data_IF_577248939405
#
_entry.id   IF_577248939405
#
_cell.length_a   1.000
_cell.length_b   1.000
_cell.length_c   1.000
_cell.angle_alpha   90.00
_cell.angle_beta   90.00
_cell.angle_gamma   90.00
#
_symmetry.space_group_name_H-M   'P 1'
#
loop_
_entity.id
_entity.type
_entity.pdbx_description
1 polymer ?
#
# COMPACT_ATOMS: atom_id res chain seq x y z
N UNK A 1 -4.30 -2.08 -18.91
CA UNK A 1 -3.18 -1.45 -18.40
C UNK A 1 -4.00 -0.96 -17.20
N UNK A 2 -3.53 -2.23 -15.80
CA UNK A 2 -4.63 -1.21 -14.90
C UNK A 2 -4.63 -0.05 -14.46
N UNK A 3 -5.29 0.95 -13.38
CA UNK A 3 -5.36 2.33 -13.53
C UNK A 3 -5.68 2.46 -11.58
N UNK A 4 -4.81 3.00 -11.13
CA UNK A 4 -5.02 2.67 -9.62
C UNK A 4 -5.30 4.59 -9.12
N UNK A 5 -6.49 4.66 -8.59
CA UNK A 5 -6.27 6.27 -7.81
C UNK A 5 -6.34 6.67 -7.28
N UNK A 6 -5.73 7.07 -6.08
CA UNK A 6 -5.71 7.22 -4.32
C UNK A 6 -6.22 8.49 -4.02
N UNK A 7 -6.97 8.63 -2.96
CA UNK A 7 -8.45 9.15 -2.37
C UNK A 7 -8.27 9.79 -0.91
N UNK A 8 -8.10 11.28 -0.23
CA UNK A 8 -8.26 10.87 1.07
C UNK A 8 -9.71 11.45 1.45
N UNK A 9 -10.59 11.24 2.21
CA UNK A 9 -12.15 11.71 2.47
C UNK A 9 -12.79 10.68 1.79
N UNK A 10 -12.88 11.64 0.58
CA UNK A 10 -13.99 10.88 -0.78
C UNK A 10 -13.34 10.61 -1.77
N UNK A 11 -14.19 9.97 -3.08
CA UNK A 11 -13.83 9.10 -3.84
C UNK A 11 -14.22 10.56 -4.79
N UNK A 12 -12.84 10.45 -5.56
CA UNK A 12 -13.31 11.29 -7.02
C UNK A 12 -13.42 10.62 -7.92
N UNK A 13 -13.86 11.50 -8.90
CA UNK A 13 -14.96 11.11 -10.31
C UNK A 13 -13.81 10.51 -10.87
N UNK A 14 -12.22 10.71 -10.91
CA UNK A 14 -11.60 10.49 -11.40
C UNK A 14 -11.20 8.84 -12.74
N UNK A 15 -11.60 8.78 -14.03
CA UNK A 15 -11.45 7.48 -14.44
C UNK A 15 -10.25 6.37 -13.94
N UNK A 16 -10.63 5.43 -13.17
CA UNK A 16 -9.64 4.91 -12.72
C UNK A 16 -10.40 3.09 -12.30
N UNK A 17 -9.80 1.95 -12.84
CA UNK A 17 -10.22 0.51 -12.47
C UNK A 17 -10.12 0.30 -10.97
N UNK A 18 -9.23 1.09 -10.52
CA UNK A 18 -9.26 0.70 -8.82
C UNK A 18 -9.24 2.37 -8.41
N UNK A 19 -9.57 2.29 -6.94
CA UNK A 19 -9.30 3.31 -5.98
C UNK A 19 -9.00 2.85 -4.79
N UNK A 20 -8.01 3.49 -4.56
CA UNK A 20 -7.25 3.80 -3.08
C UNK A 20 -7.96 4.85 -1.93
N UNK A 21 -9.05 4.47 -1.33
CA UNK A 21 -9.34 5.86 -0.41
C UNK A 21 -9.18 5.40 1.17
N UNK A 22 -8.80 6.38 1.58
CA UNK A 22 -8.23 6.38 3.16
C UNK A 22 -9.65 7.69 3.79
N UNK A 23 -9.62 7.12 4.76
CA UNK A 23 -10.98 8.60 5.38
C UNK A 23 -9.59 9.33 5.50
N UNK A 24 -10.71 10.76 6.54
CA UNK A 24 -9.69 11.72 7.23
C UNK A 24 -10.11 11.58 8.45
N UNK A 25 -8.53 11.29 9.37
CA UNK A 25 -8.85 11.80 11.07
C UNK A 25 -7.94 13.08 11.49
N UNK A 26 -8.49 13.70 11.59
CA UNK A 26 -7.39 14.39 13.16
C UNK A 26 -7.21 16.16 11.50
N UNK A 27 -7.71 15.86 10.41
CA UNK A 27 -7.56 16.52 9.64
C UNK A 27 -6.51 15.80 8.67
N UNK A 28 -5.89 14.96 9.07
CA UNK A 28 -4.89 13.95 7.80
C UNK A 28 -5.77 12.82 7.14
N UNK A 29 -4.81 12.21 6.60
CA UNK A 29 -5.00 10.92 5.74
C UNK A 29 -4.84 9.67 7.12
N UNK A 30 -6.40 8.90 7.24
CA UNK A 30 -5.80 7.83 8.28
C UNK A 30 -4.70 6.88 7.36
N UNK A 31 -4.63 6.16 8.54
CA UNK A 31 -3.41 4.95 8.20
C UNK A 31 -3.99 3.99 7.64
N UNK A 32 -5.13 3.43 7.96
CA UNK A 32 -5.72 2.51 6.98
C UNK A 32 -6.23 2.91 6.14
N UNK A 33 -6.71 2.38 4.41
CA UNK A 33 -7.52 2.49 3.86
C UNK A 33 -8.36 0.86 3.38
N UNK A 34 -9.22 1.25 1.97
CA UNK A 34 -9.76 0.59 1.36
C UNK A 34 -9.36 0.33 -0.13
N UNK A 35 -9.28 -0.66 -0.56
CA UNK A 35 -9.39 -0.61 -2.28
C UNK A 35 -10.42 -0.83 -2.65
N UNK A 36 -10.97 -0.31 -3.89
CA UNK A 36 -12.29 -0.28 -4.11
C UNK A 36 -12.00 -0.98 -5.52
N UNK A 37 -12.90 -1.72 -6.34
CA UNK A 37 -13.30 -2.11 -7.96
C UNK A 37 -14.80 -1.12 -7.68
N UNK A 38 -14.90 -0.54 -8.60
CA UNK A 38 -16.28 0.31 -8.81
C UNK A 38 -17.06 0.76 -7.48
N UNK A 39 -17.97 0.12 -6.93
CA UNK A 39 -18.04 0.41 -5.37
C UNK A 39 -18.01 -0.84 -4.29
N UNK A 40 -17.57 -1.66 -5.09
CA UNK A 40 -17.06 -3.20 -4.23
C UNK A 40 -15.15 -2.90 -3.56
N UNK A 41 -15.72 -3.06 -2.31
CA UNK A 41 -14.16 -3.11 -1.49
C UNK A 41 -13.91 -4.67 -1.44
N UNK A 42 -12.23 -4.26 -2.59
CA UNK A 42 -11.34 -5.41 -2.94
C UNK A 42 -10.34 -6.10 -1.96
N UNK A 43 -10.09 -5.36 -1.35
CA UNK A 43 -8.93 -5.56 -0.19
C UNK A 43 -9.09 -4.12 0.77
N UNK A 44 -8.57 -4.66 2.13
CA UNK A 44 -8.22 -3.47 2.80
C UNK A 44 -6.38 -3.10 2.40
N UNK A 45 -6.33 -1.48 3.21
CA UNK A 45 -4.97 -1.15 2.60
C UNK A 45 -4.21 -0.87 3.82
N UNK A 46 -3.38 -1.46 4.40
CA UNK A 46 -2.73 -1.71 5.91
C UNK A 46 -1.22 -0.51 5.42
N UNK A 47 -1.64 1.05 5.52
CA UNK A 47 -0.19 1.59 5.65
C UNK A 47 0.29 2.35 6.63
N UNK A 48 0.98 1.31 7.28
CA UNK A 48 1.95 1.63 8.85
C UNK A 48 4.09 1.40 8.03
N UNK A 49 4.81 2.37 8.44
CA UNK A 49 6.03 2.08 8.47
C UNK A 49 6.23 0.74 8.90
N UNK A 50 6.80 -0.06 7.90
CA UNK A 50 6.93 -1.56 8.16
C UNK A 50 8.27 -1.16 9.53
N UNK A 51 8.28 -1.96 10.35
CA UNK A 51 9.09 -2.27 11.43
C UNK A 51 9.10 -3.55 11.43
N UNK A 52 10.28 -4.19 11.29
CA UNK A 52 10.33 -5.78 11.45
C UNK A 52 10.48 -6.18 12.52
N UNK A 53 10.77 -4.75 13.66
CA UNK A 53 10.92 -5.57 15.15
C UNK A 53 9.45 -5.50 16.11
N UNK A 54 8.72 -4.57 15.34
CA UNK A 54 7.17 -4.47 15.50
C UNK A 54 6.20 -5.57 15.59
N UNK A 55 6.37 -6.68 16.40
CA UNK A 55 5.24 -7.91 16.78
C UNK A 55 3.60 -7.28 16.34
N UNK A 56 3.56 -6.19 17.15
CA UNK A 56 1.74 -5.89 16.70
C UNK A 56 1.39 -5.34 15.04
N UNK A 57 2.55 -4.87 14.62
CA UNK A 57 1.87 -4.26 13.21
C UNK A 57 2.08 -5.53 12.65
N UNK A 58 2.52 -6.77 12.30
CA UNK A 58 2.92 -8.21 11.68
C UNK A 58 1.35 -9.11 12.09
N UNK A 59 0.92 -8.90 13.70
CA UNK A 59 -0.32 -9.20 13.95
C UNK A 59 -1.71 -8.52 13.34
N UNK A 60 -1.62 -7.35 13.29
CA UNK A 60 -2.30 -6.73 12.85
C UNK A 60 -2.74 -6.75 11.29
N UNK A 61 -1.31 -6.57 10.52
CA UNK A 61 -1.93 -7.28 8.87
C UNK A 61 -2.36 -8.19 8.67
N UNK A 62 -1.77 -9.36 9.34
CA UNK A 62 -2.67 -10.93 9.50
C UNK A 62 -3.56 -11.22 10.26
N UNK A 63 -4.84 -9.96 11.03
CA UNK A 63 -5.61 -9.70 11.72
C UNK A 63 -7.04 -9.05 10.84
N UNK A 64 -6.05 -8.33 9.98
CA UNK A 64 -7.22 -7.61 9.35
C UNK A 64 -8.15 -8.74 8.15
N UNK A 65 -7.57 -9.84 7.93
CA UNK A 65 -8.41 -10.68 7.01
C UNK A 65 -8.33 -10.75 5.72
N UNK A 66 -8.94 -11.91 5.09
CA UNK A 66 -9.06 -11.80 3.71
C UNK A 66 -8.11 -11.00 2.86
N UNK A 67 -8.44 -10.39 1.53
CA UNK A 67 -7.27 -9.74 1.19
C UNK A 67 -6.67 -8.28 1.60
N UNK A 68 -5.20 -8.37 1.28
CA UNK A 68 -4.96 -7.09 2.07
C UNK A 68 -3.81 -6.46 1.34
N UNK A 69 -3.77 -5.00 0.99
CA UNK A 69 -2.28 -4.28 0.70
C UNK A 69 -1.47 -4.01 1.54
N UNK A 70 -0.40 -4.49 1.40
CA UNK A 70 0.67 -3.88 2.55
C UNK A 70 0.98 -2.63 1.72
N UNK A 71 1.75 -1.34 2.79
CA UNK A 71 1.91 -0.04 2.32
C UNK A 71 2.56 0.61 3.48
N UNK A 72 3.36 1.41 3.52
CA UNK A 72 3.52 2.47 4.60
C UNK A 72 5.34 1.85 4.38
N UNK A 73 6.54 2.64 3.73
CA UNK A 73 7.65 2.43 3.87
C UNK A 73 8.37 1.06 3.44
N UNK A 74 7.68 0.53 2.67
CA UNK A 74 8.67 -0.53 2.20
C UNK A 74 9.77 -0.38 0.89
N UNK A 75 10.40 -0.36 0.70
CA UNK A 75 11.74 -0.87 -0.27
C UNK A 75 12.24 -2.20 -1.03
N UNK A 76 12.72 -1.61 -2.10
CA UNK A 76 13.35 -2.92 -2.76
C UNK A 76 13.93 -4.07 -1.76
N UNK A 77 14.66 -3.36 -0.29
CA UNK A 77 15.55 -4.32 0.30
C UNK A 77 14.78 -5.43 1.34
N UNK A 78 13.27 -4.41 2.24
CA UNK A 78 12.98 -4.92 2.61
C UNK A 78 11.75 -5.83 2.29
N UNK A 79 11.02 -6.11 0.91
CA UNK A 79 9.61 -5.93 0.79
C UNK A 79 9.77 -7.28 0.36
N UNK A 80 10.64 -8.37 0.49
CA UNK A 80 10.59 -9.55 0.43
C UNK A 80 10.16 -9.95 1.65
N UNK A 81 10.82 -9.58 2.65
CA UNK A 81 11.24 -10.08 4.41
C UNK A 81 9.16 -9.85 4.34
N UNK A 82 8.95 -8.48 4.49
CA UNK A 82 7.69 -8.56 4.64
C UNK A 82 6.64 -9.36 3.57
N UNK A 83 6.59 -9.47 3.05
CA UNK A 83 5.89 -10.53 2.26
C UNK A 83 5.87 -11.89 2.49
N UNK A 84 7.73 -12.30 2.86
CA UNK A 84 7.15 -13.84 3.78
C UNK A 84 6.44 -13.57 5.37
N UNK A 85 6.84 -12.42 5.93
CA UNK A 85 6.26 -12.34 7.39
C UNK A 85 4.41 -12.09 7.20
N UNK A 86 4.27 -10.88 6.62
CA UNK A 86 2.82 -10.85 6.03
C UNK A 86 1.72 -11.86 5.22
N UNK A 87 2.45 -12.46 3.87
CA UNK A 87 1.56 -13.08 3.05
C UNK A 87 0.67 -12.50 2.35
N UNK A 88 1.03 -10.95 2.25
CA UNK A 88 0.03 -10.04 1.58
C UNK A 88 -0.79 -10.12 0.06
N UNK A 89 -1.92 -10.09 -0.17
CA UNK A 89 -2.17 -10.08 -1.57
C UNK A 89 -1.70 -9.01 -2.60
N UNK A 90 -1.29 -7.97 -2.09
CA UNK A 90 0.04 -7.17 -2.97
C UNK A 90 0.01 -6.20 -1.97
N UNK A 91 1.77 -5.48 -2.24
CA UNK A 91 2.09 -4.57 -1.61
C UNK A 91 2.55 -3.30 -2.48
N UNK A 92 2.46 -1.97 -1.97
CA UNK A 92 2.29 -0.72 -2.27
C UNK A 92 3.36 0.36 -1.61
N UNK A 93 3.94 1.01 -2.90
CA UNK A 93 5.16 1.29 -2.48
C UNK A 93 5.47 3.05 -3.17
N UNK A 94 5.58 4.33 -2.80
CA UNK A 94 5.46 5.34 -3.50
C UNK A 94 7.30 6.32 -3.20
N UNK A 95 7.15 6.93 -2.25
CA UNK A 95 8.14 7.70 -1.71
C UNK A 95 9.50 6.86 -1.57
N UNK A 96 10.06 5.37 -1.16
CA UNK A 96 10.97 5.09 -1.69
C UNK A 96 11.68 4.45 -2.71
N UNK A 97 10.64 4.81 -4.12
CA UNK A 97 10.85 4.29 -5.31
C UNK A 97 10.67 5.66 -6.09
N UNK A 98 11.35 6.64 -5.54
CA UNK A 98 11.21 7.79 -5.70
C UNK A 98 12.92 8.72 -5.86
N UNK A 99 13.31 9.06 -6.84
CA UNK A 99 14.60 10.19 -6.58
C UNK A 99 14.29 11.73 -5.79
N UNK A 100 13.05 11.95 -6.20
CA UNK A 100 12.63 13.26 -5.66
C UNK A 100 10.98 12.97 -5.80
N UNK A 101 9.94 13.68 -5.01
CA UNK A 101 8.46 13.80 -5.07
C UNK A 101 8.00 13.80 -6.02
N UNK A 102 7.36 12.83 -6.48
CA UNK A 102 6.94 12.57 -7.51
C UNK A 102 7.60 12.24 -8.94
N UNK A 103 9.08 12.11 -8.68
CA UNK A 103 9.55 11.71 -9.56
C UNK A 103 10.33 10.12 -9.47
N UNK A 104 9.90 9.03 -10.35
CA UNK A 104 10.36 7.79 -9.91
C UNK A 104 11.55 7.38 -10.36
N UNK A 105 12.30 7.06 -9.58
CA UNK A 105 13.56 5.89 -10.03
C UNK A 105 13.46 4.83 -10.57
N UNK A 106 13.63 4.53 -11.70
CA UNK A 106 13.02 3.23 -12.83
C UNK A 106 13.86 1.64 -12.30
N UNK A 107 15.16 2.15 -11.60
CA UNK A 107 16.00 0.83 -10.91
C UNK A 107 15.72 0.53 -9.52
N UNK A 108 14.93 1.54 -9.06
CA UNK A 108 14.48 1.33 -7.86
C UNK A 108 12.91 0.31 -8.06
N UNK A 109 12.35 0.94 -9.16
CA UNK A 109 10.75 0.39 -9.24
C UNK A 109 11.64 -1.36 -9.28
N UNK A 110 12.19 -1.18 -10.37
CA UNK A 110 12.73 -2.40 -11.35
C UNK A 110 13.28 -3.42 -10.29
N UNK A 111 13.99 -3.32 -8.97
CA UNK A 111 14.54 -3.64 -7.92
C UNK A 111 13.20 -4.08 -6.87
N UNK A 112 12.37 -3.07 -6.46
CA UNK A 112 11.32 -3.15 -5.73
C UNK A 112 10.25 -4.82 -6.33
N UNK A 113 10.24 -4.49 -7.91
CA UNK A 113 9.16 -5.75 -8.47
C UNK A 113 9.60 -7.16 -8.39
N UNK A 114 11.58 -7.27 -8.65
CA UNK A 114 12.02 -8.11 -8.34
C UNK A 114 12.27 -8.60 -7.50
N UNK A 115 12.12 -7.91 -5.91
CA UNK A 115 12.44 -8.69 -4.90
C UNK A 115 10.76 -8.74 -4.45
N UNK A 116 9.73 -8.18 -4.81
CA UNK A 116 8.46 -8.78 -4.72
C UNK A 116 7.71 -10.21 -5.51
N UNK A 117 8.43 -10.27 -6.12
CA UNK A 117 7.91 -11.87 -6.71
C UNK A 117 8.47 -13.24 -6.32
#
# INVERSE_FOLDING_TARGET
>A
MLSVAVYVGERGDAPSDLAQLYAREDGHRARDGVLLRGKEQVARVVDRAWQQEDPEHIERARAAGGRIVLAGGLTPENVGEAIEAVRPWAVDASSSLETEPGIKDHDRVRAFVAAAR
#
